data_IF_638916761925
#
_entry.id   IF_638916761925
#
_cell.length_a   1.000
_cell.length_b   1.000
_cell.length_c   1.000
_cell.angle_alpha   90.00
_cell.angle_beta   90.00
_cell.angle_gamma   90.00
#
_symmetry.space_group_name_H-M   'P 1'
#
loop_
_entity.id
_entity.type
_entity.pdbx_description
1 polymer ?
#
# COMPACT_ATOMS: atom_id res chain seq x y z
N UNK A 1 -21.66 -10.36 7.35
CA UNK A 1 -20.14 -10.93 7.06
C UNK A 1 -19.05 -9.79 6.63
N UNK A 2 -18.28 -9.96 7.22
CA UNK A 2 -16.79 -9.48 7.23
C UNK A 2 -16.20 -9.61 5.93
N UNK A 3 -16.12 -8.68 5.27
CA UNK A 3 -15.12 -8.99 4.47
C UNK A 3 -13.63 -8.43 3.84
N UNK A 4 -12.74 -8.19 5.28
CA UNK A 4 -11.76 -7.67 5.06
C UNK A 4 -11.28 -7.30 6.95
N UNK A 5 -10.06 -7.42 7.50
CA UNK A 5 -9.62 -7.40 8.53
C UNK A 5 -9.60 -5.50 9.14
N UNK A 6 -10.10 -5.53 10.43
CA UNK A 6 -10.46 -4.23 10.69
C UNK A 6 -8.61 -3.38 11.85
N UNK A 7 -8.70 -2.45 11.80
CA UNK A 7 -7.68 -1.63 12.46
C UNK A 7 -6.92 -2.54 13.65
N UNK A 8 -7.76 -2.78 14.56
CA UNK A 8 -7.73 -3.36 15.86
C UNK A 8 -7.33 -5.03 15.77
N UNK A 9 -7.60 -5.74 14.82
CA UNK A 9 -6.75 -6.53 14.27
C UNK A 9 -4.65 -6.38 13.72
N UNK A 10 -4.92 -5.20 12.71
CA UNK A 10 -3.54 -4.90 12.77
C UNK A 10 -2.65 -4.15 14.25
N UNK A 11 -3.36 -4.08 15.00
CA UNK A 11 -2.69 -3.20 16.34
C UNK A 11 -2.49 -4.41 17.19
N UNK A 12 -3.05 -5.67 17.33
CA UNK A 12 -2.49 -6.72 17.98
C UNK A 12 -1.39 -7.25 17.57
N UNK A 13 -1.35 -7.08 16.44
CA UNK A 13 0.18 -7.70 15.57
C UNK A 13 1.38 -7.40 16.61
N UNK A 14 2.87 -7.79 16.66
CA UNK A 14 4.05 -7.62 17.01
C UNK A 14 4.60 -6.49 16.25
N UNK A 15 5.53 -6.65 16.01
CA UNK A 15 6.57 -5.50 15.38
C UNK A 15 6.68 -6.15 14.39
N UNK A 16 7.25 -7.56 14.39
CA UNK A 16 7.66 -7.99 13.62
C UNK A 16 6.99 -9.19 12.57
N UNK A 17 5.52 -9.30 12.80
CA UNK A 17 4.46 -9.72 12.62
C UNK A 17 3.86 -8.38 11.38
N UNK A 18 3.98 -7.41 11.50
CA UNK A 18 3.94 -6.00 10.95
C UNK A 18 4.88 -5.97 9.80
N UNK A 19 5.69 -5.77 10.11
CA UNK A 19 7.18 -5.61 8.97
C UNK A 19 7.17 -7.13 7.63
N UNK A 20 6.88 -8.72 8.94
CA UNK A 20 6.51 -9.40 7.87
C UNK A 20 5.21 -9.63 7.09
N UNK A 21 4.30 -9.01 7.06
CA UNK A 21 2.71 -8.28 6.84
C UNK A 21 3.14 -7.79 5.39
N UNK A 22 3.86 -6.36 5.71
CA UNK A 22 4.30 -5.49 5.05
C UNK A 22 5.22 -5.93 3.93
N UNK A 23 6.08 -6.95 4.17
CA UNK A 23 6.95 -7.59 2.99
C UNK A 23 6.15 -8.52 2.15
N UNK A 24 5.05 -9.20 3.24
CA UNK A 24 4.03 -9.89 2.10
C UNK A 24 3.40 -9.62 1.04
N UNK A 25 2.88 -8.60 1.63
CA UNK A 25 1.63 -7.70 0.99
C UNK A 25 2.40 -6.92 -0.65
N UNK A 26 1.68 -6.88 -1.31
CA UNK A 26 1.88 -6.90 -2.78
C UNK A 26 0.59 -5.49 -2.93
N UNK A 27 1.11 -4.06 -3.04
CA UNK A 27 -0.09 -3.09 -2.95
C UNK A 27 -0.55 -2.94 -4.52
N UNK A 28 -1.68 -3.19 -4.41
CA UNK A 28 -2.77 -2.80 -5.57
C UNK A 28 -3.56 -1.15 -5.54
N UNK A 29 -4.18 -1.36 -6.72
CA UNK A 29 -5.08 0.21 -6.63
C UNK A 29 -6.59 -0.04 -6.17
N UNK A 30 -6.76 0.86 -5.45
CA UNK A 30 -8.01 0.42 -4.13
C UNK A 30 -7.68 -0.21 -3.24
N UNK A 31 -7.03 -0.91 -3.10
CA UNK A 31 -6.74 -1.70 -1.75
C UNK A 31 -7.19 -0.58 -0.50
N UNK A 32 -7.30 -1.34 0.63
CA UNK A 32 -7.88 -0.01 1.51
C UNK A 32 -6.50 -0.03 2.69
N UNK A 33 -5.83 0.57 3.21
CA UNK A 33 -4.97 0.64 4.04
C UNK A 33 -4.87 1.71 5.18
N UNK A 34 -3.63 1.23 6.12
CA UNK A 34 -3.47 2.01 7.34
C UNK A 34 -2.03 2.54 7.33
N UNK A 35 -2.07 4.50 7.20
CA UNK A 35 -0.54 4.49 7.13
C UNK A 35 -0.87 5.26 8.56
N UNK A 36 0.91 4.71 9.04
CA UNK A 36 1.27 5.50 10.30
C UNK A 36 1.84 7.14 9.93
N UNK A 37 1.46 8.25 10.63
CA UNK A 37 2.03 9.70 10.08
C UNK A 37 2.25 10.50 11.28
N UNK A 38 3.44 10.91 11.83
CA UNK A 38 4.21 11.73 12.55
C UNK A 38 2.86 12.92 12.78
N UNK A 39 2.06 12.95 13.73
CA UNK A 39 1.64 14.39 14.01
C UNK A 39 2.35 15.52 14.61
N UNK A 40 2.90 15.28 15.29
CA UNK A 40 4.42 15.72 16.12
C UNK A 40 5.31 15.12 16.38
N UNK A 41 6.57 15.84 15.47
CA UNK A 41 7.78 15.65 15.60
C UNK A 41 8.35 16.03 17.59
N UNK A 42 7.89 16.58 17.81
CA UNK A 42 8.37 17.37 19.11
C UNK A 42 8.52 15.95 20.25
N UNK A 43 6.60 16.15 20.29
CA UNK A 43 6.80 14.64 20.96
C UNK A 43 6.43 13.56 20.81
N UNK A 44 6.61 13.16 19.74
CA UNK A 44 7.04 11.75 19.07
C UNK A 44 5.65 11.50 18.77
N UNK A 45 4.62 11.97 18.04
CA UNK A 45 3.09 11.55 18.38
C UNK A 45 2.69 11.07 16.67
N UNK A 46 2.31 9.78 16.93
CA UNK A 46 2.27 9.10 15.62
C UNK A 46 0.49 8.84 15.57
N UNK A 47 -0.29 9.13 14.16
CA UNK A 47 -1.88 8.93 14.46
C UNK A 47 -1.80 7.80 13.20
N UNK A 48 -2.98 6.98 13.33
CA UNK A 48 -3.12 6.18 12.11
C UNK A 48 -4.22 6.82 11.44
N UNK A 49 -3.59 6.75 9.78
CA UNK A 49 -4.72 7.10 8.72
C UNK A 49 -5.23 5.86 7.81
N UNK A 50 -6.45 5.94 7.83
CA UNK A 50 -7.03 5.26 7.12
C UNK A 50 -7.82 5.38 5.42
N UNK A 51 -6.80 5.00 4.53
CA UNK A 51 -7.42 5.18 3.13
C UNK A 51 -7.30 4.51 1.92
N UNK A 52 -7.33 4.87 0.89
CA UNK A 52 -7.56 3.61 -0.11
C UNK A 52 -6.58 4.41 -1.41
N UNK A 53 -5.95 3.26 -1.86
CA UNK A 53 -4.45 3.74 -2.58
C UNK A 53 -5.43 4.04 -3.96
N UNK A 54 -5.26 5.03 -4.76
CA UNK A 54 -5.28 6.13 -5.75
C UNK A 54 -4.34 5.73 -6.89
N UNK A 55 -3.30 5.14 -6.82
CA UNK A 55 -1.90 5.27 -7.55
C UNK A 55 -0.82 5.10 -6.79
N UNK A 56 0.33 3.99 -7.26
CA UNK A 56 1.42 3.28 -6.94
C UNK A 56 2.57 4.15 -7.55
N UNK A 57 4.00 4.22 -6.90
CA UNK A 57 4.98 5.05 -7.92
C UNK A 57 5.75 4.45 -7.37
N UNK A 58 6.78 3.53 -7.93
CA UNK A 58 7.94 2.99 -7.92
C UNK A 58 8.95 3.69 -7.92
N UNK A 59 9.72 4.09 -6.63
CA UNK A 59 10.76 4.77 -6.28
C UNK A 59 12.31 4.02 -6.67
N UNK A 60 13.40 5.11 -6.77
CA UNK A 60 14.98 4.22 -6.69
C UNK A 60 14.68 3.26 -5.25
N UNK A 61 15.68 2.04 -5.49
CA UNK A 61 15.42 0.99 -5.12
C UNK A 61 14.76 0.05 -4.50
N UNK A 62 13.64 -0.19 -5.32
CA UNK A 62 12.39 -0.88 -4.98
C UNK A 62 11.38 -0.33 -3.96
N UNK A 63 11.70 0.84 -3.49
CA UNK A 63 10.77 1.50 -2.44
C UNK A 63 9.03 1.82 -3.44
N UNK A 64 8.22 2.12 -2.58
CA UNK A 64 6.82 2.37 -3.43
C UNK A 64 5.98 3.22 -2.38
N UNK A 65 5.96 4.41 -3.27
CA UNK A 65 5.06 5.32 -2.94
C UNK A 65 3.51 4.83 -3.31
N UNK A 66 2.70 5.25 -2.25
CA UNK A 66 0.84 5.09 -2.68
C UNK A 66 0.62 6.66 -2.55
N UNK A 67 -0.35 6.58 -3.24
CA UNK A 67 -1.23 7.71 -3.25
C UNK A 67 -2.55 7.66 -2.47
N UNK A 68 -2.92 8.73 -2.04
CA UNK A 68 -4.39 8.11 -1.68
C UNK A 68 -5.66 9.13 -2.57
N UNK A 69 -6.08 8.13 -3.05
CA UNK A 69 -7.43 8.61 -3.54
C UNK A 69 -7.99 9.68 -3.22
N UNK A 70 -7.86 10.08 -2.66
CA UNK A 70 -8.99 11.53 -2.03
C UNK A 70 -8.00 12.40 -2.71
N UNK A 71 -6.73 12.14 -2.82
CA UNK A 71 -6.02 13.61 -3.50
C UNK A 71 -6.03 13.69 -5.55
N UNK A 72 -6.27 12.09 -6.07
CA UNK A 72 -6.11 12.09 -7.25
C UNK A 72 -7.17 12.86 -8.09
N UNK A 73 -7.04 13.58 -9.20
CA UNK A 73 -7.90 14.16 -10.01
C UNK A 73 -8.59 13.00 -10.75
N UNK A 74 -10.26 13.30 -11.05
CA UNK A 74 -11.00 12.35 -11.61
C UNK A 74 -10.45 11.75 -13.04
N UNK A 75 -10.23 12.61 -13.24
CA UNK A 75 -9.62 12.22 -14.83
C UNK A 75 -8.69 10.96 -14.98
N UNK A 76 -8.36 10.07 -13.89
CA UNK A 76 -7.54 9.00 -13.93
C UNK A 76 -8.50 7.53 -14.01
N UNK A 77 -9.84 8.43 -13.36
CA UNK A 77 -10.58 6.83 -13.58
C UNK A 77 -11.09 6.43 -15.35
N UNK A 78 -10.00 6.81 -16.21
CA UNK A 78 -10.15 6.08 -17.68
C UNK A 78 -10.22 4.71 -17.40
N UNK A 79 -11.68 3.88 -17.50
CA UNK A 79 -11.51 2.45 -17.97
C UNK A 79 -10.96 2.57 -19.55
N UNK A 80 -9.82 2.25 -19.80
CA UNK A 80 -9.29 1.93 -21.27
C UNK A 80 -9.65 0.52 -21.21
N UNK A 81 -10.81 0.65 -22.27
CA UNK A 81 -11.39 -0.03 -23.19
C UNK A 81 -10.35 -0.56 -24.25
N UNK A 82 -9.59 -1.60 -23.94
CA UNK A 82 -8.64 -1.93 -25.01
C UNK A 82 -8.88 -1.32 -26.57
N UNK A 83 -7.96 -0.91 -27.00
CA UNK A 83 -7.92 -0.84 -28.53
C UNK A 83 -6.36 -0.98 -29.08
N UNK A 84 -5.92 -1.65 -29.53
CA UNK A 84 -4.47 -2.19 -29.62
C UNK A 84 -4.45 -1.42 -31.32
N UNK A 85 -2.80 -0.87 -31.37
CA UNK A 85 -2.42 0.19 -32.19
C UNK A 85 -0.81 0.49 -32.14
N UNK A 86 -0.11 -0.56 -32.14
CA UNK A 86 1.39 -0.42 -32.71
C UNK A 86 2.02 0.21 -32.89
N UNK A 87 2.11 1.39 -32.75
CA UNK A 87 3.12 2.14 -34.01
C UNK A 87 3.83 3.33 -32.87
N UNK A 88 4.93 3.36 -33.13
CA UNK A 88 6.44 2.89 -33.64
C UNK A 88 6.74 4.40 -34.53
N UNK A 89 7.99 4.62 -33.93
CA UNK A 89 8.41 6.04 -34.07
C UNK A 89 9.49 7.08 -33.35
N UNK A 90 10.59 6.60 -33.12
CA UNK A 90 11.66 7.51 -32.87
C UNK A 90 12.22 8.28 -34.11
N UNK A 91 12.20 9.69 -33.24
CA UNK A 91 13.46 10.54 -33.78
C UNK A 91 13.85 12.02 -32.99
N UNK A 92 15.33 11.62 -32.85
CA UNK A 92 15.94 12.01 -32.40
C UNK A 92 16.06 13.80 -33.20
N UNK A 93 15.78 14.83 -32.38
CA UNK A 93 16.90 15.97 -33.35
C UNK A 93 17.01 16.76 -32.29
N UNK A 94 18.29 17.79 -32.74
CA UNK A 94 19.57 17.88 -32.03
C UNK A 94 20.09 19.53 -32.20
N UNK A 95 19.93 20.22 -31.43
CA UNK A 95 20.62 21.81 -31.79
C UNK A 95 21.44 22.37 -30.98
N UNK A 96 22.70 22.21 -30.34
CA UNK A 96 23.74 23.24 -30.86
C UNK A 96 23.81 24.59 -30.53
N UNK A 97 23.78 24.97 -29.46
CA UNK A 97 24.81 26.02 -29.00
C UNK A 97 24.78 27.59 -29.53
N UNK A 98 24.74 28.58 -28.99
CA UNK A 98 25.82 29.56 -28.99
C UNK A 98 26.52 30.52 -27.50
N UNK A 99 27.36 30.77 -27.34
CA UNK A 99 28.55 31.23 -26.16
C UNK A 99 27.90 32.45 -26.26
N UNK A 100 28.43 32.72 -24.89
CA UNK A 100 29.62 34.03 -24.17
C UNK A 100 28.97 35.21 -23.84
N UNK A 101 29.03 35.51 -22.97
CA UNK A 101 29.33 36.86 -22.13
C UNK A 101 29.62 37.20 -20.43
N UNK A 102 31.23 36.66 -20.44
CA UNK A 102 31.65 37.18 -18.61
C UNK A 102 31.17 38.23 -18.43
N UNK A 103 31.09 38.97 -17.60
CA UNK A 103 31.49 39.83 -16.51
C UNK A 103 30.77 40.21 -15.42
N UNK A 104 32.55 39.88 -14.43
CA UNK A 104 32.88 40.17 -12.92
C UNK A 104 32.29 41.41 -12.18
N UNK A 105 32.34 40.85 -11.12
CA UNK A 105 32.06 42.38 -9.87
C UNK A 105 31.57 41.97 -8.45
N UNK A 106 31.69 41.27 -7.64
CA UNK A 106 32.49 41.56 -6.57
C UNK A 106 31.84 42.81 -5.60
N UNK A 107 31.73 41.92 -4.21
CA UNK A 107 31.40 42.96 -2.94
C UNK A 107 30.43 43.56 -2.43
N UNK A 108 29.14 43.29 -1.81
CA UNK A 108 29.48 43.97 -0.60
C UNK A 108 28.10 43.13 0.46
N UNK A 109 28.27 42.42 1.52
CA UNK A 109 27.50 42.29 2.57
C UNK A 109 26.04 43.10 3.03
N UNK A 110 25.17 42.94 2.81
CA UNK A 110 23.96 43.07 3.31
C UNK A 110 22.75 41.69 3.64
N UNK A 111 22.61 41.19 4.92
CA UNK A 111 22.19 40.15 5.35
C UNK A 111 20.50 41.02 5.21
N UNK A 112 19.84 40.19 4.55
CA UNK A 112 18.19 40.75 4.92
C UNK A 112 18.18 40.01 6.41
N UNK A 113 18.05 40.57 7.63
CA UNK A 113 17.00 40.10 8.43
C UNK A 113 15.71 39.89 8.04
N UNK A 114 15.45 38.91 7.60
CA UNK A 114 13.84 38.79 6.88
C UNK A 114 13.15 38.79 8.31
N UNK A 115 12.34 39.40 8.53
CA UNK A 115 11.63 39.54 9.82
C UNK A 115 10.32 38.44 8.70
N UNK A 116 10.44 37.16 9.65
CA UNK A 116 9.08 36.29 9.38
C UNK A 116 8.18 36.63 9.13
N UNK A 117 7.33 37.40 8.72
CA UNK A 117 5.78 38.25 9.38
C UNK A 117 5.04 36.37 9.36
N UNK A 118 4.94 36.24 10.29
CA UNK A 118 3.95 34.86 10.44
C UNK A 118 2.53 35.67 10.07
N UNK A 119 2.16 35.29 8.69
CA UNK A 119 0.61 35.79 8.24
C UNK A 119 0.32 35.04 8.82
N UNK A 120 -0.85 35.51 9.75
CA UNK A 120 -1.95 35.24 10.86
C UNK A 120 -2.48 33.86 10.42
N UNK A 121 -2.63 33.71 9.35
CA UNK A 121 -3.27 32.26 8.74
C UNK A 121 -2.90 31.19 8.79
N UNK A 122 -1.20 30.95 9.07
CA UNK A 122 -0.61 29.97 9.08
C UNK A 122 -0.90 29.08 9.78
N UNK A 123 -2.33 28.30 9.76
CA UNK A 123 -2.80 27.27 10.26
C UNK A 123 -1.92 26.41 10.16
N UNK A 124 -1.13 25.78 11.72
CA UNK A 124 -0.01 25.16 11.62
C UNK A 124 -1.18 23.54 12.32
N UNK A 125 -2.10 22.87 12.12
CA UNK A 125 -3.12 22.12 11.67
C UNK A 125 -2.63 21.01 11.00
N UNK A 126 -2.27 19.98 11.56
CA UNK A 126 -2.20 18.81 10.68
C UNK A 126 -2.86 18.55 9.38
N UNK A 127 -2.15 18.68 8.15
CA UNK A 127 -2.31 18.74 7.02
C UNK A 127 -1.54 17.13 6.58
N UNK A 128 -2.99 16.68 6.30
CA UNK A 128 -2.79 15.34 5.51
C UNK A 128 -2.04 14.90 4.44
N UNK A 129 -0.89 13.82 4.61
CA UNK A 129 -0.06 13.82 3.31
C UNK A 129 -1.03 13.50 2.15
N UNK A 130 -0.65 13.22 0.70
CA UNK A 130 -0.95 12.96 -0.52
C UNK A 130 -0.79 11.54 -0.84
N UNK A 131 0.27 11.30 -0.14
CA UNK A 131 1.08 9.87 -0.27
C UNK A 131 2.02 9.32 0.44
N UNK A 132 2.12 8.52 0.70
CA UNK A 132 2.75 7.70 1.91
C UNK A 132 3.72 6.32 1.25
N UNK A 133 5.13 6.45 1.64
CA UNK A 133 6.03 5.34 1.88
C UNK A 133 5.13 3.89 2.13
N UNK A 134 5.61 2.99 1.34
CA UNK A 134 4.56 1.81 1.57
C UNK A 134 4.89 1.22 3.11
N UNK A 135 6.21 0.98 3.44
CA UNK A 135 7.14 0.89 4.99
C UNK A 135 6.10 1.46 6.17
N UNK A 136 5.32 2.71 5.61
CA UNK A 136 4.80 3.38 6.71
C UNK A 136 3.42 3.37 6.96
N UNK A 137 3.30 1.77 6.04
CA UNK A 137 1.89 1.37 5.84
C UNK A 137 1.33 -0.11 5.92
N UNK A 138 0.05 -0.39 6.32
CA UNK A 138 -0.53 -1.86 6.66
C UNK A 138 -1.48 -2.48 5.94
N UNK A 139 -1.75 -2.94 4.91
CA UNK A 139 -2.96 -3.33 4.44
C UNK A 139 -3.96 -3.68 5.23
N UNK A 140 -5.54 -3.03 5.15
CA UNK A 140 -6.69 -3.81 5.54
C UNK A 140 -6.85 -4.83 4.55
N UNK A 141 -6.81 -6.22 4.58
CA UNK A 141 -6.44 -7.13 3.74
C UNK A 141 -7.87 -7.19 3.59
N UNK A 142 -8.27 -7.78 2.42
CA UNK A 142 -9.49 -8.70 1.85
C UNK A 142 -10.01 -10.01 2.13
N UNK A 143 -10.73 -10.90 1.77
CA UNK A 143 -10.45 -12.66 1.17
C UNK A 143 -9.54 -12.77 0.39
N UNK A 144 -9.73 -12.40 -0.67
CA UNK A 144 -9.02 -12.57 -1.41
C UNK A 144 -7.20 -12.12 -1.37
N UNK A 145 -6.66 -11.12 -0.82
CA UNK A 145 -5.82 -10.57 -0.58
C UNK A 145 -5.26 -11.88 0.55
N UNK A 146 -5.75 -11.89 1.51
CA UNK A 146 -5.34 -13.22 2.46
C UNK A 146 -5.37 -14.28 1.48
N UNK A 147 -5.90 -14.99 0.55
CA UNK A 147 -6.10 -16.21 0.21
C UNK A 147 -4.55 -15.89 -0.82
N UNK A 148 -4.71 -15.02 -1.58
CA UNK A 148 -3.15 -14.78 -2.06
C UNK A 148 -2.19 -14.95 -1.74
N UNK A 149 -2.20 -14.27 -0.38
CA UNK A 149 -0.56 -14.25 0.37
C UNK A 149 -0.36 -15.87 0.46
N UNK A 150 -1.41 -16.37 1.20
CA UNK A 150 -1.52 -17.90 1.64
C UNK A 150 -1.24 -19.11 0.85
N UNK A 151 -1.15 -18.67 -0.66
CA UNK A 151 -1.23 -19.28 -2.01
C UNK A 151 0.55 -18.97 -2.04
N UNK A 152 0.71 -17.96 -2.12
CA UNK A 152 2.24 -17.38 -2.39
C UNK A 152 3.03 -17.88 -1.19
N UNK A 153 2.97 -18.21 0.07
CA UNK A 153 3.73 -18.67 0.64
C UNK A 153 3.80 -19.98 0.91
N UNK A 154 3.06 -20.90 -0.08
CA UNK A 154 3.17 -22.34 0.07
C UNK A 154 4.52 -23.03 -0.67
N UNK A 155 5.79 -22.44 -0.56
CA UNK A 155 6.97 -22.72 -0.74
C UNK A 155 7.56 -23.47 0.81
N UNK A 156 6.47 -24.32 1.44
CA UNK A 156 6.80 -25.69 2.05
C UNK A 156 6.67 -25.94 3.29
N UNK A 157 6.08 -25.06 4.30
CA UNK A 157 5.83 -25.48 6.11
C UNK A 157 4.04 -25.00 5.81
N UNK A 158 2.96 -24.69 5.17
CA UNK A 158 1.98 -24.34 5.54
C UNK A 158 0.59 -25.44 5.37
N UNK A 159 -0.06 -26.00 6.46
CA UNK A 159 -0.98 -26.85 5.80
C UNK A 159 -2.58 -25.70 6.01
N UNK A 160 -2.61 -25.52 4.66
CA UNK A 160 -3.23 -24.29 4.11
C UNK A 160 -4.08 -25.60 3.26
N UNK A 161 -5.84 -25.44 3.42
CA UNK A 161 -6.61 -26.07 2.30
C UNK A 161 -7.75 -25.46 2.17
N UNK A 162 -8.12 -24.48 1.09
CA UNK A 162 -9.28 -24.43 0.39
C UNK A 162 -10.45 -25.36 -0.77
N UNK A 163 -11.46 -25.09 -0.32
CA UNK A 163 -12.22 -26.03 -1.09
C UNK A 163 -13.39 -24.93 -1.61
N UNK A 164 -13.90 -25.21 -2.41
CA UNK A 164 -15.24 -24.21 -2.75
C UNK A 164 -15.86 -25.11 -3.60
N UNK A 165 -17.08 -25.93 -3.36
CA UNK A 165 -18.36 -26.64 -4.25
C UNK A 165 -19.23 -25.70 -4.77
N UNK A 166 -19.56 -25.73 -6.81
CA UNK A 166 -20.41 -24.92 -7.20
C UNK A 166 -20.97 -26.04 -8.04
N UNK A 167 -22.29 -26.42 -7.20
CA UNK A 167 -22.89 -27.87 -8.02
C UNK A 167 -21.94 -28.85 -8.27
N UNK A 168 -21.81 -28.97 -9.36
CA UNK A 168 -21.11 -30.17 -9.96
C UNK A 168 -19.17 -30.43 -9.79
N UNK A 169 -18.96 -28.73 -9.94
CA UNK A 169 -17.18 -28.29 -10.14
C UNK A 169 -16.90 -27.94 -8.64
N UNK A 170 -15.91 -28.71 -8.03
CA UNK A 170 -14.68 -28.51 -7.04
C UNK A 170 -13.66 -27.88 -7.45
N UNK A 171 -13.72 -26.21 -6.63
CA UNK A 171 -12.55 -25.32 -6.88
C UNK A 171 -11.90 -25.82 -5.38
N UNK A 172 -10.32 -25.74 -5.54
CA UNK A 172 -9.25 -26.48 -4.49
C UNK A 172 -8.33 -25.67 -4.96
N UNK A 173 -7.95 -25.52 -3.73
CA UNK A 173 -6.23 -24.13 -3.39
C UNK A 173 -5.74 -25.23 -2.05
N UNK A 174 -4.56 -25.08 -2.48
CA UNK A 174 -3.78 -25.34 -1.18
C UNK A 174 -3.13 -26.46 -1.30
N UNK A 175 -2.68 -27.40 0.00
CA UNK A 175 -2.00 -28.63 0.13
C UNK A 175 -3.23 -29.83 -0.38
N UNK A 176 -2.40 -30.53 -1.33
CA UNK A 176 -3.48 -31.56 -1.61
C UNK A 176 -2.81 -32.82 -0.71
N UNK A 177 -3.91 -33.46 0.11
CA UNK A 177 -3.89 -34.34 0.92
C UNK A 177 -3.78 -33.85 2.07
N UNK A 178 -4.30 -33.19 2.65
CA UNK A 178 -4.25 -32.74 3.91
C UNK A 178 -4.93 -34.20 5.21
N UNK A 179 -4.24 -35.15 5.21
CA UNK A 179 -4.58 -36.20 6.13
C UNK A 179 -5.08 -35.45 7.80
N UNK A 180 -5.78 -35.78 8.57
CA UNK A 180 -6.21 -35.01 9.56
C UNK A 180 -6.39 -33.57 9.59
N UNK A 181 -6.94 -33.07 9.00
CA UNK A 181 -7.77 -31.55 9.40
C UNK A 181 -9.09 -31.87 8.86
N UNK A 182 -9.59 -31.23 10.72
CA UNK A 182 -10.78 -31.11 10.78
C UNK A 182 -11.28 -29.80 9.67
N UNK A 183 -12.01 -30.29 8.86
CA UNK A 183 -12.71 -29.61 8.30
C UNK A 183 -13.40 -28.39 8.89
N UNK A 184 -13.55 -27.04 8.51
CA UNK A 184 -14.42 -26.32 9.95
C UNK A 184 -15.54 -26.46 9.64
N UNK A 185 -16.72 -26.97 8.80
CA UNK A 185 -17.72 -27.09 8.65
C UNK A 185 -17.94 -27.37 9.52
N UNK A 186 -17.15 -28.58 10.68
CA UNK A 186 -17.71 -29.85 11.91
C UNK A 186 -17.65 -29.39 13.04
N UNK A 187 -17.13 -27.89 13.19
CA UNK A 187 -16.60 -27.34 14.35
C UNK A 187 -18.13 -26.44 15.15
N UNK A 188 -18.86 -26.16 14.32
CA UNK A 188 -20.19 -25.37 14.92
C UNK A 188 -19.56 -24.45 15.68
N UNK A 189 -18.82 -23.69 15.66
CA UNK A 189 -18.10 -21.89 15.67
C UNK A 189 -18.98 -21.25 14.94
N UNK A 190 -19.74 -19.86 15.53
CA UNK A 190 -19.80 -19.02 14.48
C UNK A 190 -19.07 -18.18 14.09
N UNK A 191 -17.85 -18.60 13.45
CA UNK A 191 -16.63 -17.68 12.74
C UNK A 191 -16.89 -17.31 11.92
N UNK A 192 -16.61 -16.13 11.16
CA UNK A 192 -16.51 -15.96 9.84
C UNK A 192 -15.24 -16.12 9.17
N UNK A 193 -15.81 -16.27 7.60
CA UNK A 193 -14.22 -16.65 6.76
C UNK A 193 -13.54 -15.54 6.60
N UNK A 194 -13.21 -14.27 7.29
CA UNK A 194 -12.45 -13.51 7.17
C UNK A 194 -11.52 -13.82 8.18
N UNK A 195 -11.83 -13.99 9.96
CA UNK A 195 -11.48 -14.44 10.86
C UNK A 195 -10.70 -15.13 10.55
N UNK A 196 -10.44 -16.67 9.81
CA UNK A 196 -10.46 -17.70 9.77
C UNK A 196 -9.35 -17.51 8.90
N UNK A 197 -9.27 -16.95 7.67
CA UNK A 197 -8.13 -16.44 6.56
C UNK A 197 -7.16 -15.71 7.48
N UNK A 198 -7.65 -15.00 8.57
CA UNK A 198 -6.43 -13.77 9.26
C UNK A 198 -5.81 -14.40 10.14
N UNK A 199 -6.51 -15.55 11.10
CA UNK A 199 -5.82 -16.46 11.60
C UNK A 199 -4.96 -17.23 11.32
N UNK A 200 -5.09 -17.70 9.77
CA UNK A 200 -4.32 -18.42 9.21
C UNK A 200 -2.74 -17.57 8.77
N UNK A 201 -3.17 -15.94 8.06
CA UNK A 201 -1.96 -15.21 7.81
C UNK A 201 -1.48 -15.03 8.99
N UNK A 202 -1.69 -14.73 10.42
CA UNK A 202 -1.02 -14.78 11.34
C UNK A 202 -0.37 -15.41 11.67
N UNK A 203 -0.68 -16.87 11.41
CA UNK A 203 -0.02 -17.98 11.83
C UNK A 203 1.52 -18.10 10.75
N UNK A 204 1.54 -17.27 9.58
CA UNK A 204 2.43 -17.42 8.63
C UNK A 204 3.44 -16.00 8.68
N UNK A 205 2.94 -14.85 9.71
CA UNK A 205 3.70 -13.67 9.75
C UNK A 205 4.56 -14.15 10.92
#
# INVERSE_FOLDING_TARGET
MKLRITRKELEELTLEQRQNLCDLWIPHIYDTVVANVCVDAAEEKYEQIIYVIGGIKLLKHNDMLLYDLKFMADETVKIKEDDDSFSGGIEADRIEGTDAAEASGDSSEEEPEEEFSFDEDFNFEFQRPEAYIKQDCLPLLDIGQMVDILERKNFGEGDFYLSAAIGDYVLEMGKNNISGSTSYDQNNKEIELCDILWESVKATL
#
